data_IF_211842518266
#
_entry.id   IF_211842518266
#
_cell.length_a   1.000
_cell.length_b   1.000
_cell.length_c   1.000
_cell.angle_alpha   90.00
_cell.angle_beta   90.00
_cell.angle_gamma   90.00
#
_symmetry.space_group_name_H-M   'P 1'
#
loop_
_entity.id
_entity.type
_entity.pdbx_description
1 polymer ?
#
# COMPACT_ATOMS: atom_id res chain seq x y z
N UNK A 1 -15.27 -24.09 -14.91
CA UNK A 1 -15.84 -23.41 -13.78
C UNK A 1 -14.77 -22.31 -14.43
N UNK A 2 -15.72 -21.23 -14.35
CA UNK A 2 -15.29 -20.21 -14.26
C UNK A 2 -15.10 -19.56 -12.44
N UNK A 3 -13.51 -18.90 -12.69
CA UNK A 3 -13.13 -18.59 -10.98
C UNK A 3 -13.47 -16.97 -11.58
N UNK A 4 -14.85 -16.97 -10.40
CA UNK A 4 -15.06 -15.69 -10.13
C UNK A 4 -13.95 -14.86 -10.21
N UNK A 5 -13.10 -14.68 -10.57
CA UNK A 5 -12.36 -13.17 -10.20
C UNK A 5 -13.14 -12.32 -8.81
N UNK A 6 -12.30 -12.57 -7.25
CA UNK A 6 -12.87 -11.39 -6.55
C UNK A 6 -12.52 -9.91 -7.17
N UNK A 7 -13.71 -9.33 -6.98
CA UNK A 7 -13.25 -7.76 -7.89
C UNK A 7 -13.51 -6.97 -6.58
N UNK A 8 -12.12 -6.43 -6.34
CA UNK A 8 -12.68 -5.25 -5.01
C UNK A 8 -13.54 -4.02 -5.62
N UNK A 9 -14.32 -4.17 -4.78
CA UNK A 9 -14.99 -2.58 -5.10
C UNK A 9 -14.41 -1.30 -4.68
N UNK A 10 -14.81 0.06 -5.40
CA UNK A 10 -14.20 0.84 -4.44
C UNK A 10 -14.61 1.22 -3.18
N UNK A 11 -15.72 0.71 -2.57
CA UNK A 11 -16.43 0.99 -1.25
C UNK A 11 -15.28 -0.46 -0.30
N UNK A 12 -15.08 -1.38 -0.87
CA UNK A 12 -14.02 -2.32 0.00
C UNK A 12 -12.65 -1.49 0.13
N UNK A 13 -12.10 -0.95 -1.09
CA UNK A 13 -10.83 -0.21 -1.27
C UNK A 13 -10.72 1.11 0.02
N UNK A 14 -12.32 2.03 -0.09
CA UNK A 14 -12.35 3.15 1.23
C UNK A 14 -12.34 2.68 2.13
N UNK A 15 -12.90 1.07 2.35
CA UNK A 15 -12.94 0.90 4.16
C UNK A 15 -11.62 -0.02 4.77
N UNK A 16 -10.34 -0.26 3.78
CA UNK A 16 -8.93 -0.96 3.49
C UNK A 16 -8.13 0.51 3.54
N UNK A 17 -8.48 1.68 3.12
CA UNK A 17 -7.84 2.69 3.28
C UNK A 17 -8.00 3.88 4.46
N UNK A 18 -9.37 3.69 5.11
CA UNK A 18 -9.26 4.09 6.59
C UNK A 18 -8.81 3.05 7.48
N UNK A 19 -8.78 1.89 7.17
CA UNK A 19 -7.93 0.76 8.41
C UNK A 19 -6.84 1.41 8.06
N UNK A 20 -6.10 1.36 7.19
CA UNK A 20 -4.63 2.11 6.98
C UNK A 20 -4.35 3.09 7.79
N UNK A 21 -4.97 4.33 7.49
CA UNK A 21 -4.92 5.33 8.07
C UNK A 21 -5.18 5.36 10.14
N UNK A 22 -6.49 5.06 10.15
CA UNK A 22 -6.52 4.67 11.89
C UNK A 22 -5.02 3.63 12.52
N UNK A 23 -4.48 3.12 11.12
CA UNK A 23 -3.52 2.20 11.86
C UNK A 23 -1.95 3.36 11.69
N UNK A 24 -1.81 3.69 10.91
CA UNK A 24 -0.78 4.66 10.85
C UNK A 24 -0.89 5.86 11.17
N UNK A 25 -2.07 6.83 11.86
CA UNK A 25 -2.23 7.84 12.56
C UNK A 25 -1.53 7.87 13.98
N UNK A 26 -1.40 6.43 14.59
CA UNK A 26 -1.08 6.32 15.53
C UNK A 26 0.59 6.70 15.69
N UNK A 27 1.36 6.93 14.49
CA UNK A 27 2.63 7.67 14.35
C UNK A 27 2.81 8.80 13.36
N UNK A 28 1.49 9.35 13.56
CA UNK A 28 1.82 10.97 12.37
C UNK A 28 1.12 10.55 11.00
N UNK A 29 0.61 9.68 10.72
CA UNK A 29 0.82 9.66 9.18
C UNK A 29 -0.70 9.56 8.68
N UNK A 30 -1.07 9.95 7.67
CA UNK A 30 -2.18 9.40 7.28
C UNK A 30 -2.02 8.82 5.90
N UNK A 31 -3.17 7.66 5.05
CA UNK A 31 -3.16 7.35 3.80
C UNK A 31 -3.52 7.28 3.67
N UNK A 32 -3.10 7.66 2.03
CA UNK A 32 -3.93 7.76 1.05
C UNK A 32 -4.11 6.86 -0.11
N UNK A 33 -4.64 6.73 -0.93
CA UNK A 33 -4.67 5.73 -2.18
C UNK A 33 -4.76 6.65 -3.34
N UNK A 34 -3.73 6.81 -4.17
CA UNK A 34 -3.84 7.37 -5.44
C UNK A 34 -5.41 6.37 -6.47
N UNK A 35 -6.04 7.32 -7.58
CA UNK A 35 -6.31 6.15 -8.54
C UNK A 35 -5.59 5.13 -9.18
N UNK A 36 -4.28 5.82 -9.39
CA UNK A 36 -3.95 4.41 -9.93
C UNK A 36 -3.80 3.39 -9.03
N UNK A 37 -3.62 3.51 -7.65
CA UNK A 37 -3.64 2.65 -6.60
C UNK A 37 -5.08 2.02 -6.96
N UNK A 38 -6.41 2.25 -7.15
CA UNK A 38 -7.82 2.03 -7.30
C UNK A 38 -7.27 1.25 -8.46
N UNK A 39 -6.95 1.89 -9.99
CA UNK A 39 -6.95 1.09 -11.33
C UNK A 39 -6.57 -0.21 -11.05
N UNK A 40 -5.13 -0.13 -9.89
CA UNK A 40 -4.28 -1.61 -10.17
C UNK A 40 -4.58 -2.69 -9.48
N UNK A 41 -5.29 -2.65 -8.53
CA UNK A 41 -5.98 -3.67 -7.46
C UNK A 41 -6.68 -4.89 -8.35
N UNK A 42 -7.64 -4.72 -9.00
CA UNK A 42 -8.16 -5.72 -9.79
C UNK A 42 -7.31 -5.67 -11.23
N UNK A 43 -6.55 -5.49 -12.06
CA UNK A 43 -5.86 -5.54 -12.85
C UNK A 43 -5.29 -6.90 -13.42
N UNK A 44 -5.82 -7.17 -14.31
CA UNK A 44 -5.55 -8.32 -14.78
C UNK A 44 -3.88 -9.01 -15.08
N UNK A 45 -3.12 -7.74 -14.92
CA UNK A 45 -1.78 -7.91 -14.81
C UNK A 45 -1.28 -8.39 -13.81
N UNK A 46 -2.06 -8.84 -12.37
CA UNK A 46 -1.71 -9.16 -11.22
C UNK A 46 -1.34 -10.57 -11.56
N UNK A 47 -2.13 -11.27 -12.73
CA UNK A 47 -2.50 -12.79 -12.81
C UNK A 47 -4.00 -13.63 -11.65
N UNK A 48 -3.21 -13.26 -9.94
CA UNK A 48 -3.83 -13.87 -9.55
C UNK A 48 -4.50 -12.24 -8.44
N UNK A 49 -5.76 -12.19 -8.42
CA UNK A 49 -6.68 -10.88 -7.48
C UNK A 49 -5.66 -10.84 -6.70
N UNK A 50 -5.72 -9.37 -6.10
CA UNK A 50 -5.09 -9.10 -4.98
C UNK A 50 -6.09 -9.16 -4.39
N UNK A 51 -6.74 -9.29 -3.11
CA UNK A 51 -7.71 -8.77 -2.15
C UNK A 51 -7.80 -8.16 -1.30
N UNK A 52 -8.60 -7.53 -0.77
CA UNK A 52 -8.74 -6.87 0.85
C UNK A 52 -8.18 -7.02 1.78
N UNK A 53 -7.94 -8.78 2.56
CA UNK A 53 -7.77 -9.00 2.90
C UNK A 53 -5.56 -9.00 3.05
N UNK A 54 -5.41 -9.45 1.83
CA UNK A 54 -3.94 -9.14 1.73
C UNK A 54 -3.79 -7.66 1.46
N UNK A 55 -4.30 -6.69 1.28
CA UNK A 55 -4.05 -5.58 1.09
C UNK A 55 -4.07 -4.65 3.08
N UNK A 56 -4.91 -6.02 3.75
CA UNK A 56 -4.81 -5.31 5.09
C UNK A 56 -3.96 -6.09 5.99
N UNK A 57 -3.40 -7.28 5.74
CA UNK A 57 -2.33 -7.96 6.00
C UNK A 57 -1.11 -6.84 5.65
N UNK A 58 -0.66 -6.67 4.36
CA UNK A 58 -0.12 -6.01 4.30
C UNK A 58 0.51 -4.32 4.79
N UNK A 59 -0.60 -3.65 4.95
CA UNK A 59 -0.61 -2.40 6.14
C UNK A 59 -0.20 -2.85 7.40
N UNK A 60 -0.71 -3.81 8.02
CA UNK A 60 -0.81 -4.22 9.16
C UNK A 60 0.87 -4.92 9.92
N UNK A 61 1.66 -5.57 8.89
CA UNK A 61 2.75 -5.75 8.99
C UNK A 61 3.70 -4.97 8.83
N UNK A 62 3.17 -3.67 7.32
CA UNK A 62 3.79 -2.69 7.34
C UNK A 62 4.45 -1.93 8.53
N UNK A 63 2.71 -1.66 9.20
CA UNK A 63 2.77 -0.65 10.98
C UNK A 63 3.58 -1.52 12.03
N UNK A 64 3.53 -2.96 12.19
CA UNK A 64 4.38 -3.49 13.11
C UNK A 64 5.31 -3.80 13.16
N UNK A 65 6.40 -3.56 11.71
CA UNK A 65 7.61 -3.92 11.53
C UNK A 65 8.69 -2.23 11.41
N UNK A 66 7.55 -1.63 10.70
CA UNK A 66 8.12 -0.20 9.91
C UNK A 66 7.40 1.02 10.43
N UNK A 67 6.52 0.86 11.12
CA UNK A 67 5.72 2.10 11.48
C UNK A 67 6.55 2.99 12.45
N UNK A 68 7.40 2.89 12.68
CA UNK A 68 8.13 3.72 13.34
C UNK A 68 9.35 4.50 12.55
N UNK A 69 9.39 3.42 11.73
CA UNK A 69 10.75 3.92 10.77
C UNK A 69 10.10 5.39 9.28
N UNK A 70 9.21 4.55 8.90
CA UNK A 70 8.23 5.59 7.88
C UNK A 70 8.62 6.90 8.19
N UNK A 71 7.84 7.36 9.55
CA UNK A 71 7.79 8.92 9.34
C UNK A 71 9.09 9.57 9.34
N UNK A 72 10.21 9.06 9.75
CA UNK A 72 12.00 9.29 9.84
C UNK A 72 12.44 9.35 8.42
N UNK A 73 11.61 9.11 7.48
CA UNK A 73 12.53 8.93 6.10
C UNK A 73 12.29 10.52 5.78
N UNK A 74 11.49 11.18 5.84
CA UNK A 74 10.98 12.58 5.84
C UNK A 74 10.30 12.94 4.81
N UNK A 75 9.72 13.58 4.65
CA UNK A 75 9.29 14.47 3.17
C UNK A 75 9.72 14.13 1.87
N UNK A 76 8.93 13.60 0.79
CA UNK A 76 9.59 13.29 -0.64
C UNK A 76 10.47 12.25 -0.65
N UNK A 77 10.61 11.29 0.53
CA UNK A 77 11.29 10.11 0.69
C UNK A 77 9.98 9.06 -0.22
N UNK A 78 10.51 8.25 -0.93
CA UNK A 78 10.18 6.95 -1.48
C UNK A 78 10.62 5.81 -1.15
N UNK A 79 9.60 5.12 -0.92
CA UNK A 79 9.93 3.20 -0.86
C UNK A 79 8.90 2.30 -1.44
N UNK A 80 9.17 1.27 -1.52
CA UNK A 80 8.09 0.25 -1.67
C UNK A 80 8.06 -1.07 -0.76
N UNK A 81 6.77 -1.12 0.14
CA UNK A 81 6.34 -1.93 0.59
C UNK A 81 6.37 -3.01 0.06
N UNK A 82 6.95 -4.24 0.14
CA UNK A 82 6.84 -5.47 -0.81
C UNK A 82 6.69 -6.74 0.46
N UNK A 83 5.76 -7.33 0.50
CA UNK A 83 5.61 -8.66 0.88
C UNK A 83 5.45 -9.80 0.29
N UNK A 84 7.05 -9.88 0.70
CA UNK A 84 7.28 -11.36 0.50
C UNK A 84 6.85 -12.73 0.16
N UNK A 85 5.81 -12.83 1.01
CA UNK A 85 4.73 -13.86 1.05
C UNK A 85 4.12 -14.25 -0.24
N UNK A 86 3.25 -13.35 -0.65
CA UNK A 86 2.08 -12.77 -1.65
C UNK A 86 2.68 -12.23 -3.08
N UNK A 87 4.43 -11.58 -3.18
CA UNK A 87 5.02 -11.02 -3.93
C UNK A 87 4.11 -9.16 -4.17
N UNK A 88 3.07 -8.74 -3.82
CA UNK A 88 2.50 -7.75 -3.77
C UNK A 88 3.76 -6.58 -2.91
N UNK A 89 4.00 -5.51 -4.00
CA UNK A 89 4.78 -4.60 -4.11
C UNK A 89 3.52 -2.80 -4.25
N UNK A 90 3.73 -2.43 -3.35
CA UNK A 90 3.30 -1.05 -3.09
C UNK A 90 4.46 0.00 -3.23
N UNK A 91 4.84 0.61 -4.19
CA UNK A 91 5.29 1.93 -4.49
C UNK A 91 4.65 2.75 -3.49
N UNK A 92 5.26 3.70 -2.37
CA UNK A 92 4.69 5.19 -1.60
C UNK A 92 5.52 6.52 -2.01
N UNK A 93 5.04 7.42 -1.41
CA UNK A 93 5.65 8.51 -1.32
C UNK A 93 5.21 9.30 -0.04
N UNK A 94 6.26 9.77 0.66
CA UNK A 94 6.02 10.72 1.89
C UNK A 94 5.92 12.08 1.83
N UNK A 95 4.46 13.00 1.80
CA UNK A 95 4.51 14.05 1.53
C UNK A 95 4.19 15.19 2.12
N UNK A 96 4.02 16.01 2.57
CA UNK A 96 3.18 17.24 3.42
C UNK A 96 2.08 17.59 2.93
N UNK A 97 1.13 17.33 3.53
CA UNK A 97 -0.11 18.03 2.79
C UNK A 97 -0.18 19.60 3.31
N UNK A 98 -1.29 20.45 3.14
CA UNK A 98 -1.59 21.52 3.13
C UNK A 98 -1.63 21.69 4.52
N UNK A 99 -2.04 20.99 5.89
CA UNK A 99 -2.31 21.30 7.15
C UNK A 99 -1.13 20.79 8.00
N UNK A 100 0.37 20.20 6.81
CA UNK A 100 1.26 20.36 7.52
C UNK A 100 1.86 18.79 8.02
N UNK A 101 0.46 18.07 7.78
CA UNK A 101 0.34 16.25 8.40
C UNK A 101 1.41 15.63 7.09
N UNK A 102 1.75 14.47 7.87
CA UNK A 102 2.73 13.28 7.15
C UNK A 102 1.72 12.22 6.19
N UNK A 103 1.68 12.84 4.66
CA UNK A 103 0.52 11.75 4.27
C UNK A 103 1.50 10.26 3.64
N UNK A 104 1.36 9.27 3.83
CA UNK A 104 1.84 7.99 2.92
C UNK A 104 0.83 8.09 1.79
N UNK A 105 1.74 8.64 0.49
CA UNK A 105 0.39 8.15 -0.61
C UNK A 105 1.02 6.96 -1.26
N UNK A 106 0.07 6.12 -1.27
CA UNK A 106 0.62 4.93 -2.41
C UNK A 106 0.23 5.15 -3.88
N UNK A 107 0.85 5.07 -4.14
CA UNK A 107 1.46 5.45 -5.38
C UNK A 107 0.65 4.13 -6.60
N UNK A 108 0.74 2.57 -6.37
CA UNK A 108 0.14 1.66 -7.07
C UNK A 108 0.59 0.64 -6.07
N UNK A 109 -0.27 -0.28 -7.00
CA UNK A 109 0.04 -1.88 -6.40
C UNK A 109 -0.33 -2.65 -7.27
N UNK A 110 0.88 -4.03 -7.38
CA UNK A 110 0.98 -4.88 -8.11
C UNK A 110 1.38 -6.09 -7.26
N UNK A 111 1.20 -7.18 -8.07
CA UNK A 111 1.45 -8.87 -7.64
C UNK A 111 2.57 -8.91 -8.90
N UNK A 112 3.66 -8.88 -8.22
CA UNK A 112 5.16 -9.07 -9.46
C UNK A 112 5.97 -9.45 -8.91
N UNK A 113 6.23 -11.20 -9.07
CA UNK A 113 7.66 -11.60 -8.91
C UNK A 113 8.75 -11.02 -9.32
N UNK A 114 10.07 -10.61 -8.63
CA UNK A 114 11.30 -9.87 -8.23
C UNK A 114 11.04 -8.87 -9.05
N UNK A 115 10.27 -7.72 -8.64
CA UNK A 115 10.21 -6.43 -8.70
C UNK A 115 11.51 -5.78 -8.72
N UNK A 116 11.48 -4.89 -9.26
CA UNK A 116 12.91 -4.02 -9.23
C UNK A 116 12.64 -3.00 -9.36
N UNK A 117 13.50 -2.24 -8.77
CA UNK A 117 13.44 -0.93 -8.25
C UNK A 117 15.02 -0.24 -7.96
N UNK A 118 15.61 0.93 -8.00
CA UNK A 118 16.58 1.97 -6.97
C UNK A 118 16.01 2.12 -5.85
N UNK A 119 14.64 2.43 -5.67
CA UNK A 119 13.48 3.07 -4.24
C UNK A 119 13.97 1.42 -3.04
N UNK A 120 14.56 1.76 -1.86
CA UNK A 120 14.66 1.09 -0.60
C UNK A 120 12.98 0.53 -0.92
N UNK A 121 13.30 -0.90 -0.79
CA UNK A 121 12.12 -2.14 -0.49
C UNK A 121 12.33 -2.16 1.39
N UNK A 122 10.91 -2.17 1.66
CA UNK A 122 10.83 -2.26 2.74
C UNK A 122 9.91 -4.08 3.46
N UNK A 123 10.53 -4.25 3.51
CA UNK A 123 10.44 -6.10 3.44
C UNK A 123 9.05 -6.72 4.42
N UNK A 124 8.11 -6.79 4.38
CA UNK A 124 7.04 -8.20 5.34
C UNK A 124 6.69 -8.98 5.00
#
# INVERSE_FOLDING_TARGET
MLRLLEFVSKQDLDQVEKYADRLFAAVGIDVEFTRHFLDRVNDTRNKKPISTAELVRLFRLSYKKYGKKIPKMGPKAQAVIHDMETDINMPFVLNIDRSGMLDLVAKTVMRKKNFKTSNPKLEV
#
